data_IF_802651596699
#
_entry.id   IF_802651596699
#
_cell.length_a   1.000
_cell.length_b   1.000
_cell.length_c   1.000
_cell.angle_alpha   90.00
_cell.angle_beta   90.00
_cell.angle_gamma   90.00
#
_symmetry.space_group_name_H-M   'P 1'
#
loop_
_entity.id
_entity.type
_entity.pdbx_description
1 polymer ?
#
# COMPACT_ATOMS: atom_id res chain seq x y z
N UNK A 1 1.89 15.89 5.28
CA UNK A 1 0.96 16.00 4.37
C UNK A 1 -0.32 15.47 4.70
N UNK A 2 -1.64 16.55 4.61
CA UNK A 2 -2.84 15.73 5.44
C UNK A 2 -3.80 14.38 4.27
N UNK A 3 -4.35 14.42 5.22
CA UNK A 3 -4.83 12.60 4.81
C UNK A 3 -5.68 12.89 3.20
N UNK A 4 -5.59 11.85 2.25
CA UNK A 4 -6.76 12.42 0.70
C UNK A 4 -7.99 12.44 1.23
N UNK A 5 -8.77 13.19 0.70
CA UNK A 5 -9.67 13.16 0.71
C UNK A 5 -10.38 11.65 0.52
N UNK A 6 -11.24 11.24 1.59
CA UNK A 6 -11.80 9.88 1.26
C UNK A 6 -12.89 9.84 0.26
N UNK A 7 -13.56 10.11 0.43
CA UNK A 7 -14.85 11.13 -0.92
C UNK A 7 -14.52 10.96 -2.01
N UNK A 8 -13.63 11.48 -2.83
CA UNK A 8 -13.44 12.07 -4.11
C UNK A 8 -12.56 10.61 -4.83
N UNK A 9 -12.36 9.31 -4.94
CA UNK A 9 -12.30 8.79 -4.97
C UNK A 9 -13.02 7.22 -4.77
N UNK A 10 -13.26 6.66 -5.96
CA UNK A 10 -14.16 5.28 -5.62
C UNK A 10 -13.29 4.22 -6.62
N UNK A 11 -12.98 3.16 -6.00
CA UNK A 11 -12.21 1.95 -6.55
C UNK A 11 -13.14 0.88 -7.21
N UNK A 12 -13.27 0.40 -8.61
CA UNK A 12 -14.18 -0.56 -9.17
C UNK A 12 -13.53 -1.26 -9.42
N UNK A 13 -13.99 -2.71 -9.59
CA UNK A 13 -14.01 -4.18 -9.81
C UNK A 13 -15.18 -3.78 -11.55
N UNK A 14 -14.19 -4.15 -12.45
CA UNK A 14 -15.04 -3.86 -14.23
C UNK A 14 -14.61 -5.62 -14.71
N UNK A 15 -15.45 -6.05 -15.68
CA UNK A 15 -15.37 -7.39 -16.15
C UNK A 15 -14.18 -7.54 -16.75
N UNK A 16 -13.24 -6.80 -16.95
CA UNK A 16 -11.77 -6.44 -17.51
C UNK A 16 -10.88 -5.98 -17.06
N UNK A 17 -10.96 -6.12 -15.69
CA UNK A 17 -9.43 -5.48 -15.08
C UNK A 17 -10.65 -4.20 -14.11
N UNK A 18 -10.03 -3.21 -13.39
CA UNK A 18 -10.04 -2.33 -12.35
C UNK A 18 -10.50 -0.69 -13.40
N UNK A 19 -11.52 0.28 -12.50
CA UNK A 19 -11.91 1.52 -12.83
C UNK A 19 -11.68 2.19 -11.41
N UNK A 20 -10.96 3.23 -11.57
CA UNK A 20 -10.98 4.20 -10.52
C UNK A 20 -11.80 5.46 -10.72
N UNK A 21 -12.88 5.93 -10.09
CA UNK A 21 -14.03 7.34 -10.11
C UNK A 21 -13.13 8.37 -9.52
N UNK A 22 -13.43 9.29 -10.13
CA UNK A 22 -12.67 10.70 -9.49
C UNK A 22 -13.68 11.76 -9.41
N UNK A 23 -14.21 11.85 -8.61
CA UNK A 23 -15.54 13.25 -8.14
C UNK A 23 -14.70 14.23 -8.47
N UNK A 24 -15.33 15.06 -9.00
CA UNK A 24 -14.72 16.15 -9.59
C UNK A 24 -16.05 17.56 -9.42
N UNK A 25 -16.30 17.77 -7.63
CA UNK A 25 -17.44 18.86 -7.25
C UNK A 25 -17.12 20.00 -7.52
N UNK A 26 -17.32 21.14 -8.58
CA UNK A 26 -17.10 22.43 -8.69
C UNK A 26 -15.50 22.73 -9.53
N UNK A 27 -14.98 21.39 -9.88
CA UNK A 27 -13.74 21.32 -10.07
C UNK A 27 -12.47 21.43 -9.10
N UNK A 28 -13.37 21.58 -8.05
CA UNK A 28 -11.99 21.13 -6.64
C UNK A 28 -11.08 19.87 -6.40
N UNK A 29 -10.18 20.09 -5.98
CA UNK A 29 -9.15 19.20 -6.17
C UNK A 29 -8.78 18.06 -7.40
N UNK A 30 -9.63 18.37 -8.54
CA UNK A 30 -9.55 18.02 -9.61
C UNK A 30 -7.64 17.37 -9.69
N UNK A 31 -7.10 18.28 -9.97
CA UNK A 31 -5.38 17.86 -10.09
C UNK A 31 -4.79 16.97 -9.20
N UNK A 32 -5.08 16.91 -8.20
CA UNK A 32 -4.65 16.36 -6.63
C UNK A 32 -5.29 14.92 -6.50
N UNK A 33 -6.30 14.58 -6.75
CA UNK A 33 -7.51 13.64 -6.94
C UNK A 33 -7.07 12.85 -8.23
N UNK A 34 -6.86 13.36 -9.68
CA UNK A 34 -6.01 12.45 -10.62
C UNK A 34 -5.15 12.00 -10.43
N UNK A 35 -4.30 13.07 -10.41
CA UNK A 35 -3.09 11.98 -9.76
C UNK A 35 -2.42 11.36 -8.56
N UNK A 36 -3.74 11.03 -7.93
CA UNK A 36 -4.11 10.25 -6.93
C UNK A 36 -4.59 8.43 -7.91
N UNK A 37 -5.72 8.94 -8.31
CA UNK A 37 -6.60 8.16 -9.35
C UNK A 37 -4.91 7.33 -10.29
N UNK A 38 -4.48 8.25 -10.68
CA UNK A 38 -3.22 7.64 -11.52
C UNK A 38 -2.05 6.76 -11.34
N UNK A 39 -2.10 7.27 -9.83
CA UNK A 39 -1.02 6.21 -8.46
C UNK A 39 -1.55 4.52 -8.01
N UNK A 40 -3.02 5.06 -7.89
CA UNK A 40 -4.30 3.99 -7.80
C UNK A 40 -4.14 2.78 -8.88
N UNK A 41 -4.32 3.22 -9.93
CA UNK A 41 -4.50 2.57 -11.00
C UNK A 41 -2.87 2.37 -11.46
N UNK A 42 -1.82 2.25 -11.43
CA UNK A 42 -0.19 1.68 -11.45
C UNK A 42 -0.22 0.72 -10.64
N UNK A 43 -0.87 0.89 -9.30
CA UNK A 43 -1.33 -0.20 -8.17
C UNK A 43 -1.75 -1.42 -8.13
N UNK A 44 -2.92 -0.95 -8.50
CA UNK A 44 -3.76 -2.09 -9.37
C UNK A 44 -3.36 -2.91 -10.33
N UNK A 45 -2.67 -2.66 -11.35
CA UNK A 45 -1.82 -2.88 -12.39
C UNK A 45 -1.18 -3.85 -11.95
N UNK A 46 -0.48 -3.15 -10.87
CA UNK A 46 0.72 -4.42 -10.38
C UNK A 46 0.65 -5.25 -9.35
N UNK A 47 -0.26 -5.52 -8.30
CA UNK A 47 -0.42 -6.02 -7.46
C UNK A 47 -1.71 -6.11 -6.86
N UNK A 48 -2.76 -5.47 -7.74
CA UNK A 48 -4.61 -5.40 -7.46
C UNK A 48 -4.91 -4.57 -6.51
N UNK A 49 -4.14 -3.77 -5.67
CA UNK A 49 -4.07 -2.72 -4.80
C UNK A 49 -3.84 -3.16 -3.15
N UNK A 50 -3.30 -4.33 -3.11
CA UNK A 50 -2.97 -5.17 -1.74
C UNK A 50 -1.91 -5.22 -1.04
N UNK A 51 -2.20 -5.17 -0.13
CA UNK A 51 -1.48 -5.23 1.28
C UNK A 51 0.27 -5.99 0.99
N UNK A 52 0.93 -5.16 1.55
CA UNK A 52 2.23 -6.47 1.07
C UNK A 52 2.59 -7.20 2.41
N UNK A 53 2.24 -6.51 3.36
CA UNK A 53 2.16 -8.01 4.23
C UNK A 53 1.12 -9.09 4.43
N UNK A 54 -0.34 -8.61 4.80
CA UNK A 54 -1.41 -9.57 4.50
C UNK A 54 -1.70 -10.07 2.96
N UNK A 55 -1.49 -9.45 2.30
CA UNK A 55 -2.59 -9.86 1.01
C UNK A 55 -3.82 -8.68 0.82
N UNK A 56 -4.56 -8.95 1.98
CA UNK A 56 -5.52 -7.80 2.02
C UNK A 56 -5.99 -6.57 1.50
N UNK A 57 -6.86 -6.21 1.04
CA UNK A 57 -7.00 -5.13 -0.13
C UNK A 57 -6.68 -3.95 0.84
N UNK A 58 -6.06 -3.24 -0.05
CA UNK A 58 -5.65 -1.56 0.77
C UNK A 58 -7.25 -0.92 0.57
N UNK A 59 -7.84 -0.08 1.72
CA UNK A 59 -8.55 0.69 2.39
C UNK A 59 -8.51 2.02 0.74
N UNK A 60 -9.52 2.49 0.11
CA UNK A 60 -9.33 3.42 -1.10
C UNK A 60 -8.81 4.94 -0.29
N UNK A 61 -9.26 4.81 0.90
CA UNK A 61 -9.46 6.27 1.88
C UNK A 61 -7.53 6.09 2.21
N UNK A 62 -7.02 5.03 1.91
CA UNK A 62 -5.13 5.51 2.61
C UNK A 62 -4.85 6.18 1.02
N UNK A 63 -3.78 6.85 1.55
CA UNK A 63 -2.55 7.44 0.53
C UNK A 63 -2.70 6.59 -0.67
N UNK A 64 -2.32 7.48 -1.85
CA UNK A 64 -1.95 6.33 -3.25
C UNK A 64 -0.73 5.81 -2.85
N UNK A 65 -0.04 6.05 -1.95
CA UNK A 65 1.54 5.25 -2.44
C UNK A 65 1.29 3.96 -0.64
N UNK A 66 0.08 3.96 -0.32
CA UNK A 66 -0.07 3.10 0.83
C UNK A 66 0.51 1.73 0.21
N UNK A 67 1.32 1.42 1.27
CA UNK A 67 1.75 -0.02 0.48
C UNK A 67 1.32 -1.45 1.78
N UNK A 68 0.58 -0.67 2.46
CA UNK A 68 -0.08 -1.76 3.53
C UNK A 68 -1.57 -1.18 3.90
N UNK A 69 -2.32 -2.26 4.57
CA UNK A 69 -3.88 -1.55 4.42
C UNK A 69 -4.49 -0.62 6.26
N UNK A 70 -3.32 -0.94 6.63
CA UNK A 70 -3.52 0.22 7.96
C UNK A 70 -1.70 -0.13 8.79
N UNK A 71 -1.93 0.34 9.88
CA UNK A 71 -0.85 0.83 11.02
C UNK A 71 -0.46 -0.40 11.63
N UNK A 72 -1.32 -2.02 11.79
CA UNK A 72 -0.79 -2.67 12.31
C UNK A 72 0.17 -3.90 11.62
N UNK A 73 -0.10 -3.68 10.25
CA UNK A 73 0.20 -4.35 8.93
C UNK A 73 1.29 -3.44 8.42
N UNK A 74 1.67 -2.14 8.56
CA UNK A 74 3.08 -1.67 8.50
C UNK A 74 4.08 -1.74 9.75
N UNK A 75 3.09 -1.82 11.10
CA UNK A 75 4.43 -2.04 11.98
C UNK A 75 5.01 -3.36 12.22
N UNK A 76 4.25 -4.38 11.87
CA UNK A 76 4.89 -5.16 11.38
C UNK A 76 5.39 -5.56 10.67
N UNK A 77 5.37 -5.33 9.43
CA UNK A 77 6.14 -5.14 8.29
C UNK A 77 7.81 -4.45 8.60
N UNK A 78 7.47 -3.75 9.47
CA UNK A 78 8.93 -2.71 10.05
C UNK A 78 9.65 -3.79 10.86
N UNK A 79 8.96 -4.75 12.07
CA UNK A 79 9.64 -5.61 12.93
C UNK A 79 10.29 -6.49 12.15
N UNK A 80 9.44 -7.28 11.30
CA UNK A 80 10.43 -8.18 10.18
C UNK A 80 11.32 -7.53 9.42
N UNK A 81 11.64 -6.57 9.17
CA UNK A 81 12.44 -6.18 8.30
C UNK A 81 13.80 -5.79 9.05
N UNK A 82 13.75 -5.36 10.45
CA UNK A 82 14.28 -5.43 11.69
C UNK A 82 15.13 -6.31 12.07
N UNK A 83 14.46 -7.60 12.55
CA UNK A 83 14.87 -9.13 12.77
C UNK A 83 15.83 -9.54 11.54
N UNK A 84 15.54 -9.31 10.39
CA UNK A 84 16.18 -9.57 9.17
C UNK A 84 17.23 -9.31 9.13
N UNK A 85 17.23 -7.78 8.77
CA UNK A 85 18.92 -6.98 9.37
C UNK A 85 19.53 -7.42 9.95
N UNK A 86 19.04 -7.46 11.93
CA UNK A 86 19.57 -7.91 12.59
C UNK A 86 20.31 -9.39 12.73
N UNK A 87 19.41 -10.37 12.12
CA UNK A 87 20.14 -11.56 11.24
C UNK A 87 21.07 -11.47 10.65
N UNK A 88 21.10 -10.70 9.61
CA UNK A 88 22.29 -10.09 8.58
C UNK A 88 23.25 -9.69 8.98
N UNK A 89 23.25 -8.99 10.00
CA UNK A 89 24.75 -8.37 10.39
C UNK A 89 25.21 -8.91 11.53
N UNK A 90 24.79 -10.18 12.11
CA UNK A 90 25.36 -11.06 12.83
C UNK A 90 25.41 -12.50 12.31
N UNK A 91 25.91 -13.01 11.19
CA UNK A 91 25.28 -14.18 10.25
C UNK A 91 25.91 -15.52 11.52
N UNK A 92 26.98 -15.22 12.48
CA UNK A 92 27.98 -16.03 12.44
C UNK A 92 27.43 -16.57 14.22
N UNK A 93 26.37 -17.33 14.56
CA UNK A 93 26.26 -17.54 15.76
C UNK A 93 25.82 -18.69 15.37
N UNK A 94 25.06 -19.48 14.89
CA UNK A 94 24.21 -21.07 14.70
C UNK A 94 25.56 -22.08 14.24
N UNK A 95 26.70 -21.96 14.20
CA UNK A 95 27.83 -22.83 13.27
C UNK A 95 28.37 -23.57 14.39
N UNK A 96 27.97 -23.24 15.70
CA UNK A 96 28.94 -23.98 16.43
C UNK A 96 27.96 -24.70 17.72
N UNK A 97 27.05 -24.98 16.76
CA UNK A 97 26.02 -26.49 17.74
C UNK A 97 26.15 -27.91 17.20
N UNK A 98 26.78 -28.29 16.12
CA UNK A 98 27.34 -29.56 16.10
C UNK A 98 28.24 -30.09 15.68
N UNK A 99 28.44 -31.11 16.90
CA UNK A 99 30.03 -31.54 17.15
C UNK A 99 30.69 -31.69 18.64
#
# INVERSE_FOLDING_TARGET
MPAPDPHGITIEERPQGWGVLVETFMLSGRTQRMARAKCILRNLAANGWACRWCGGPVPEFRRADARYCGEGCRKRAARSRRKAEARASFPDADARGMG
#
